data_IF_727741352842
#
_entry.id   IF_727741352842
#
_cell.length_a   1.000
_cell.length_b   1.000
_cell.length_c   1.000
_cell.angle_alpha   90.00
_cell.angle_beta   90.00
_cell.angle_gamma   90.00
#
_symmetry.space_group_name_H-M   'P 1'
#
loop_
_entity.id
_entity.type
_entity.pdbx_description
1 polymer ?
#
# COMPACT_ATOMS: atom_id res chain seq x y z
N UNK A 1 11.02 -9.28 -41.75
CA UNK A 1 10.72 -10.48 -40.64
C UNK A 1 10.33 -9.80 -39.18
N UNK A 2 9.89 -9.01 -38.76
CA UNK A 2 10.18 -8.38 -37.64
C UNK A 2 9.59 -9.17 -35.94
N UNK A 3 9.83 -9.88 -35.79
CA UNK A 3 9.03 -10.10 -34.33
C UNK A 3 9.02 -9.35 -33.10
N UNK A 4 8.04 -8.25 -33.56
CA UNK A 4 8.02 -7.40 -32.22
C UNK A 4 7.17 -8.43 -30.89
N UNK A 5 8.39 -8.94 -30.19
CA UNK A 5 8.01 -9.55 -28.72
C UNK A 5 7.22 -8.68 -27.84
N UNK A 6 5.81 -8.08 -28.30
CA UNK A 6 4.93 -7.84 -26.76
C UNK A 6 5.65 -8.78 -25.66
N UNK A 7 6.24 -8.44 -25.09
CA UNK A 7 6.64 -9.21 -23.76
C UNK A 7 5.02 -8.77 -22.87
N UNK A 8 4.13 -10.13 -22.74
CA UNK A 8 2.85 -9.35 -21.93
C UNK A 8 3.44 -9.25 -20.61
N UNK A 9 3.13 -8.07 -19.72
CA UNK A 9 3.49 -7.55 -18.78
C UNK A 9 2.22 -8.51 -17.65
N UNK A 10 2.62 -9.55 -17.46
CA UNK A 10 2.22 -10.73 -17.10
C UNK A 10 1.13 -10.10 -15.62
N UNK A 11 -0.40 -10.09 -16.28
CA UNK A 11 -0.63 -9.53 -14.59
C UNK A 11 -0.46 -10.30 -13.25
N UNK A 12 0.12 -11.33 -13.35
CA UNK A 12 0.00 -12.27 -11.99
C UNK A 12 1.19 -11.33 -11.17
N UNK A 13 2.29 -10.81 -12.09
CA UNK A 13 3.37 -9.76 -11.28
C UNK A 13 2.87 -8.40 -10.26
N UNK A 14 1.61 -8.05 -10.87
CA UNK A 14 0.83 -6.98 -10.25
C UNK A 14 0.12 -6.95 -9.25
N UNK A 15 -0.26 -8.68 -8.72
CA UNK A 15 -1.00 -8.65 -8.00
C UNK A 15 -0.14 -9.26 -6.53
N UNK A 16 1.00 -9.72 -6.78
CA UNK A 16 2.44 -9.84 -6.14
C UNK A 16 2.53 -8.54 -5.23
N UNK A 17 2.06 -7.33 -5.97
CA UNK A 17 2.34 -5.77 -5.43
C UNK A 17 1.08 -4.90 -5.38
N UNK A 18 -0.07 -5.59 -5.23
CA UNK A 18 -1.36 -5.20 -4.65
C UNK A 18 -1.27 -6.15 -3.47
N UNK A 19 -1.55 -4.91 -2.68
CA UNK A 19 -1.95 -5.58 -0.97
C UNK A 19 -3.40 -5.88 -1.39
N UNK A 20 -3.90 -7.14 -1.07
CA UNK A 20 -5.21 -7.93 -1.29
C UNK A 20 -6.12 -6.42 -0.42
N UNK A 21 -7.19 -6.30 -1.19
CA UNK A 21 -7.98 -5.22 -1.01
C UNK A 21 -8.56 -5.50 0.30
N UNK A 22 -8.55 -6.58 1.07
CA UNK A 22 -8.69 -6.67 2.44
C UNK A 22 -7.67 -6.49 3.55
N UNK A 23 -6.52 -7.06 2.86
CA UNK A 23 -5.45 -6.49 3.83
C UNK A 23 -5.23 -4.62 3.72
N UNK A 24 -5.12 -4.24 2.69
CA UNK A 24 -5.38 -2.75 2.28
C UNK A 24 -6.53 -2.19 3.79
N UNK A 25 -7.27 -2.61 3.70
CA UNK A 25 -8.68 -2.74 4.41
C UNK A 25 -8.29 -2.54 6.37
N UNK A 26 -7.43 -4.11 6.01
CA UNK A 26 -7.13 -4.20 8.15
C UNK A 26 -6.27 -3.42 8.16
N UNK A 27 -4.87 -2.62 7.44
CA UNK A 27 -3.76 -1.94 7.38
C UNK A 27 -4.26 -0.16 8.05
N UNK A 28 -5.16 -0.09 7.22
CA UNK A 28 -5.99 1.11 7.12
C UNK A 28 -6.79 1.15 9.09
N UNK A 29 -7.51 0.08 8.84
CA UNK A 29 -8.01 -0.29 9.86
C UNK A 29 -7.21 0.36 11.22
N UNK A 30 -5.74 -1.07 11.78
CA UNK A 30 -5.46 -0.96 12.38
C UNK A 30 -4.80 0.78 12.39
N UNK A 31 -4.48 1.36 10.91
CA UNK A 31 -3.67 2.51 11.57
C UNK A 31 -4.71 3.14 12.63
N UNK A 32 -5.96 3.35 11.92
CA UNK A 32 -6.95 4.48 12.56
C UNK A 32 -7.08 3.98 14.34
N UNK A 33 -6.82 2.99 14.57
CA UNK A 33 -7.11 2.10 15.78
C UNK A 33 -5.70 2.39 16.91
N UNK A 34 -4.93 2.73 15.95
CA UNK A 34 -3.08 2.90 16.45
C UNK A 34 -2.42 4.31 16.27
N UNK A 35 -3.62 5.07 16.00
CA UNK A 35 -3.22 6.46 15.36
C UNK A 35 -2.16 7.10 16.63
N UNK A 36 -1.16 7.50 15.84
CA UNK A 36 -0.03 8.56 16.66
C UNK A 36 0.82 9.67 16.22
N UNK A 37 1.21 10.73 16.36
CA UNK A 37 2.14 11.63 15.59
C UNK A 37 2.85 11.17 14.62
N UNK A 38 3.19 11.89 14.21
CA UNK A 38 4.43 11.84 12.67
C UNK A 38 5.73 11.64 13.51
N UNK A 39 5.89 12.33 14.35
CA UNK A 39 7.42 12.61 15.50
C UNK A 39 7.30 10.76 15.97
N UNK A 40 6.28 10.15 16.36
CA UNK A 40 6.60 8.73 17.58
C UNK A 40 6.44 7.92 16.00
N UNK A 41 5.89 7.96 14.24
CA UNK A 41 6.05 6.97 13.72
C UNK A 41 7.33 6.11 13.13
N UNK A 42 7.48 4.77 12.69
CA UNK A 42 8.21 3.64 12.25
C UNK A 42 7.97 4.04 10.97
N UNK A 43 9.32 4.37 9.83
CA UNK A 43 9.49 4.55 8.57
C UNK A 43 9.62 2.93 8.25
N UNK A 44 9.06 1.90 9.34
CA UNK A 44 9.70 0.39 8.88
C UNK A 44 7.96 0.20 8.50
N UNK A 45 7.35 0.86 8.85
CA UNK A 45 5.60 0.54 8.84
C UNK A 45 5.04 0.65 7.52
N UNK A 46 3.77 -0.30 7.20
CA UNK A 46 3.26 -0.33 5.84
C UNK A 46 3.11 0.95 5.10
N UNK A 47 3.06 1.48 3.95
CA UNK A 47 2.90 2.46 3.41
C UNK A 47 1.56 2.75 3.51
N UNK A 48 0.65 2.00 3.29
CA UNK A 48 -0.98 1.76 3.53
C UNK A 48 -1.40 2.06 5.02
N UNK A 49 -0.74 1.69 5.98
CA UNK A 49 -0.59 2.43 7.06
C UNK A 49 -0.47 4.12 7.47
N UNK A 50 1.06 4.46 6.34
CA UNK A 50 1.61 5.61 6.80
C UNK A 50 0.61 6.75 6.20
N UNK A 51 -0.11 6.27 4.79
CA UNK A 51 -0.76 7.12 4.08
C UNK A 51 -2.17 7.05 5.04
N UNK A 52 -2.34 6.19 5.50
CA UNK A 52 -3.49 6.30 6.53
C UNK A 52 -3.53 7.67 7.41
N UNK A 53 -2.62 7.27 7.96
CA UNK A 53 -2.09 8.51 9.20
C UNK A 53 -2.13 9.74 8.90
N UNK A 54 -1.23 9.71 7.56
CA UNK A 54 -1.46 11.02 6.83
C UNK A 54 -2.77 11.74 6.87
N UNK A 55 -3.72 10.86 6.32
CA UNK A 55 -4.93 11.36 5.75
C UNK A 55 -5.75 11.69 7.31
N UNK A 56 -5.57 10.70 8.46
CA UNK A 56 -6.22 11.58 9.61
C UNK A 56 -5.72 12.52 9.73
N UNK A 57 -4.15 13.41 9.99
CA UNK A 57 -3.28 14.66 10.08
C UNK A 57 -4.14 15.88 9.55
N UNK A 58 -4.75 15.06 8.42
CA UNK A 58 -5.26 16.20 7.14
C UNK A 58 -6.69 16.43 7.69
N UNK A 59 -7.65 15.79 8.55
CA UNK A 59 -8.75 15.59 8.36
C UNK A 59 -8.99 16.68 9.55
#
# INVERSE_FOLDING_TARGET
>A
MGISATIPFSAEEADRLSVDAIEEMKLRTWARKNYIDVSQRDDLWHPVILDEMLRIDQE
#
